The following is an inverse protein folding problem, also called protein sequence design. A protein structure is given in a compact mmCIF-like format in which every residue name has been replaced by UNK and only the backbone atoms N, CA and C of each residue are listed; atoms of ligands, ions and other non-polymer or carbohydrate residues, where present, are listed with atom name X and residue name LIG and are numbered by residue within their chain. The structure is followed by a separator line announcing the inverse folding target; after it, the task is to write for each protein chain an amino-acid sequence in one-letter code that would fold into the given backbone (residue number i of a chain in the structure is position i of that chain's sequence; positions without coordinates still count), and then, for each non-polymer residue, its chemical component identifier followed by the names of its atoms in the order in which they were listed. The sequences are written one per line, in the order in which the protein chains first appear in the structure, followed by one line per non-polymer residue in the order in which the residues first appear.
data_IF_880623619315
#
_entry.id   IF_880623619315
#
_cell.length_a   1.000
_cell.length_b   1.000
_cell.length_c   1.000
_cell.angle_alpha   90.00
_cell.angle_beta   90.00
_cell.angle_gamma   90.00
#
_symmetry.space_group_name_H-M   'P 1'
#
loop_
_entity.id
_entity.type
_entity.pdbx_description
1 polymer ?
#
# COMPACT_ATOMS: atom_id res chain seq x y z
N UNK A 1 9.56 7.61 -12.08
CA UNK A 1 9.03 8.46 -11.32
C UNK A 1 9.87 9.75 -11.59
N UNK A 2 9.26 11.22 -12.07
CA UNK A 2 10.06 12.28 -12.46
C UNK A 2 10.95 12.70 -10.98
N UNK A 3 11.77 13.68 -11.07
CA UNK A 3 11.97 14.39 -9.99
C UNK A 3 10.98 15.16 -9.56
N UNK A 4 10.38 15.74 -10.45
CA UNK A 4 8.55 17.06 -10.57
C UNK A 4 7.93 15.51 -9.71
N UNK A 5 7.17 14.52 -10.34
CA UNK A 5 6.50 13.98 -9.42
C UNK A 5 7.07 13.88 -8.35
N UNK A 6 8.28 12.75 -7.58
CA UNK A 6 8.14 13.39 -5.80
C UNK A 6 8.55 14.42 -5.48
N UNK A 7 8.73 15.30 -5.81
CA UNK A 7 8.34 17.37 -5.35
C UNK A 7 6.39 16.97 -5.42
N UNK A 8 5.98 16.70 -5.84
CA UNK A 8 4.46 17.41 -6.13
C UNK A 8 3.96 15.86 -4.87
N UNK A 9 4.89 15.05 -5.35
CA UNK A 9 4.31 14.28 -3.77
C UNK A 9 4.19 14.25 -2.78
N UNK A 10 5.61 14.95 -1.96
CA UNK A 10 6.05 15.54 -1.23
C UNK A 10 4.95 16.76 -0.84
N UNK A 11 4.93 17.54 -1.53
CA UNK A 11 3.80 18.55 -1.57
C UNK A 11 2.88 17.92 -0.95
N UNK A 12 1.94 17.16 -2.15
CA UNK A 12 0.91 16.24 -1.12
C UNK A 12 1.16 15.93 -0.06
N UNK A 13 1.93 15.23 0.20
CA UNK A 13 1.89 14.86 1.67
C UNK A 13 2.12 15.53 2.90
N UNK A 14 2.76 16.93 3.01
CA UNK A 14 2.92 18.41 3.65
C UNK A 14 1.44 18.85 3.85
N UNK A 15 0.56 18.73 2.32
CA UNK A 15 -0.89 19.16 2.69
C UNK A 15 -1.80 18.20 3.15
N UNK A 16 -1.78 17.21 3.55
CA UNK A 16 -2.47 16.11 3.83
C UNK A 16 -2.03 15.90 5.10
N UNK A 17 -1.05 16.11 5.99
CA UNK A 17 -0.24 16.32 7.01
C UNK A 17 -0.99 17.55 7.82
N UNK A 18 -1.18 18.91 6.92
CA UNK A 18 -1.98 19.93 7.98
C UNK A 18 -3.15 19.78 7.95
N UNK A 19 -4.01 19.05 6.93
CA UNK A 19 -5.56 18.51 7.02
C UNK A 19 -5.50 17.65 8.35
N UNK A 20 -4.69 17.17 8.62
CA UNK A 20 -5.04 15.51 9.52
C UNK A 20 -4.69 16.82 11.10
N UNK A 21 -3.83 17.16 11.08
CA UNK A 21 -3.62 18.25 12.13
C UNK A 21 -5.01 19.00 12.48
N UNK A 22 -5.03 19.38 11.32
CA UNK A 22 -6.11 20.18 11.57
C UNK A 22 -7.76 19.81 11.67
N UNK A 23 -7.61 18.21 12.50
CA UNK A 23 -9.24 16.99 12.17
C UNK A 23 -9.82 16.58 11.39
N UNK A 24 -9.10 16.14 10.19
CA UNK A 24 -9.07 16.00 8.98
C UNK A 24 -8.98 14.16 9.59
N UNK A 25 -10.38 13.41 8.99
CA UNK A 25 -10.53 11.82 9.80
C UNK A 25 -10.71 11.13 8.22
N UNK A 26 -10.24 11.76 6.79
CA UNK A 26 -10.53 10.75 5.44
C UNK A 26 -8.93 10.01 5.65
N UNK A 27 -9.22 8.76 5.20
CA UNK A 27 -8.39 7.89 5.05
C UNK A 27 -7.24 8.76 3.70
N UNK A 28 -5.98 8.33 3.87
CA UNK A 28 -4.76 8.27 2.63
C UNK A 28 -4.63 6.95 1.91
N UNK A 29 -4.82 7.07 1.07
CA UNK A 29 -4.34 5.86 -0.29
C UNK A 29 -3.47 6.66 -1.07
N UNK A 30 -2.09 5.81 -1.00
CA UNK A 30 -1.17 5.80 -2.12
C UNK A 30 -1.40 4.98 -2.79
N UNK A 31 -1.79 5.24 -4.55
CA UNK A 31 -1.79 4.25 -5.49
C UNK A 31 -0.56 4.38 -6.42
N UNK A 32 0.10 3.60 -7.22
CA UNK A 32 1.33 3.42 -7.68
C UNK A 32 0.96 2.13 -8.65
N UNK A 33 1.52 2.58 -10.14
CA UNK A 33 1.30 1.00 -10.74
C UNK A 33 2.01 0.21 -10.52
N UNK A 34 3.38 0.46 -10.64
CA UNK A 34 4.56 -0.63 -10.50
C UNK A 34 4.67 -0.02 -8.65
N UNK A 35 4.97 -1.78 -7.40
CA UNK A 35 5.54 -1.64 -6.68
C UNK A 35 6.59 -0.65 -6.56
N UNK A 36 7.04 -0.05 -5.53
CA UNK A 36 8.43 0.61 -4.64
C UNK A 36 8.95 -0.58 -4.63
N UNK A 37 10.37 -0.77 -4.77
CA UNK A 37 11.27 -1.67 -4.62
C UNK A 37 12.00 -1.65 -3.14
N UNK A 38 11.33 -1.12 -2.15
CA UNK A 38 11.53 -0.79 -0.95
C UNK A 38 12.70 -2.04 -0.30
N UNK A 39 12.45 -3.26 -0.83
CA UNK A 39 12.84 -4.51 -0.27
C UNK A 39 14.12 -5.10 -0.95
N UNK A 40 14.20 -4.66 -2.16
CA UNK A 40 15.22 -4.97 -3.28
C UNK A 40 16.92 -4.88 -2.70
N UNK A 41 17.62 -5.88 -2.80
CA UNK A 41 19.12 -5.81 -2.17
C UNK A 41 19.84 -4.23 -2.48
N UNK A 42 18.73 -3.75 -3.51
CA UNK A 42 19.22 -2.18 -4.30
C UNK A 42 17.89 -1.43 -4.36
N UNK A 43 17.13 -0.24 -3.88
CA UNK A 43 15.97 -0.05 -3.80
C UNK A 43 16.41 0.93 -5.14
N UNK A 44 14.95 0.80 -5.62
CA UNK A 44 15.23 2.06 -7.05
C UNK A 44 14.98 2.90 -6.88
N UNK A 45 15.50 4.43 -7.41
CA UNK A 45 15.62 5.78 -6.87
C UNK A 45 14.12 6.47 -7.06
N UNK A 46 13.06 5.29 -7.33
CA UNK A 46 11.53 5.93 -7.27
C UNK A 46 11.37 5.69 -5.70
N UNK A 47 11.56 4.80 -4.96
CA UNK A 47 11.60 3.61 -3.78
C UNK A 47 11.75 5.10 -2.99
N UNK A 48 13.16 5.08 -3.31
CA UNK A 48 13.85 6.19 -1.89
C UNK A 48 13.44 7.27 -2.18
N UNK A 49 12.63 7.69 -3.36
CA UNK A 49 12.56 9.46 -3.57
C UNK A 49 11.22 9.31 -2.68
N UNK A 50 10.50 8.37 -3.11
CA UNK A 50 8.63 8.56 -1.76
C UNK A 50 9.04 7.98 -0.54
N UNK A 51 9.88 7.13 0.19
CA UNK A 51 9.84 6.88 1.29
C UNK A 51 10.68 8.14 1.84
N UNK A 52 11.56 8.97 1.03
CA UNK A 52 12.25 10.31 1.48
C UNK A 52 11.09 11.44 1.74
N UNK A 53 10.22 11.46 0.68
CA UNK A 53 9.07 12.22 0.83
C UNK A 53 7.93 12.21 2.21
N UNK A 54 8.08 10.92 2.27
CA UNK A 54 7.27 10.51 3.44
C UNK A 54 7.94 10.87 4.62
N UNK A 55 9.23 10.75 4.80
CA UNK A 55 10.28 10.95 6.23
C UNK A 55 10.23 12.39 6.68
N UNK A 56 10.80 13.01 4.92
CA UNK A 56 10.59 14.22 5.15
C UNK A 56 9.15 15.60 5.48
N UNK A 57 7.96 14.99 5.17
CA UNK A 57 7.00 15.16 5.37
C UNK A 57 6.71 15.25 6.96
N UNK A 58 7.20 13.64 7.65
CA UNK A 58 6.79 13.13 8.58
C UNK A 58 5.25 13.02 8.72
N UNK A 59 4.95 12.72 7.47
CA UNK A 59 3.71 11.49 7.16
C UNK A 59 3.80 10.63 6.45
N UNK A 60 2.57 9.38 6.34
CA UNK A 60 2.43 8.47 5.29
C UNK A 60 1.23 7.71 5.35
N UNK A 61 1.11 7.48 3.93
CA UNK A 61 -0.33 6.88 3.66
C UNK A 61 -0.75 5.62 4.46
N UNK A 62 -2.24 6.00 4.51
CA UNK A 62 -2.86 4.89 5.99
C UNK A 62 -2.44 3.47 4.96
N UNK A 63 -2.59 3.55 3.23
CA UNK A 63 -1.98 2.44 2.38
C UNK A 63 -1.78 2.51 1.32
N UNK A 64 -1.39 1.61 0.78
CA UNK A 64 -0.84 1.67 -0.38
C UNK A 64 -1.41 0.70 -1.35
N UNK A 65 -1.82 0.93 -2.51
CA UNK A 65 -2.41 -0.03 -3.75
C UNK A 65 -1.43 0.02 -4.91
N UNK A 66 -1.17 -1.03 -5.25
CA UNK A 66 -0.41 -1.63 -6.11
C UNK A 66 -1.07 -2.12 -7.39
N UNK A 67 -0.54 -1.91 -8.82
CA UNK A 67 -0.76 -3.04 -9.84
C UNK A 67 0.49 -3.98 -10.11
N UNK A 68 0.70 -3.85 -11.56
CA UNK A 68 2.08 -4.15 -12.13
C UNK A 68 1.84 -5.94 -11.98
N UNK A 69 1.80 -6.46 -10.52
CA UNK A 69 1.94 -7.98 -10.58
C UNK A 69 1.16 -8.53 -10.41
N UNK A 70 1.09 -9.88 -11.85
CA UNK A 70 0.04 -10.56 -11.75
C UNK A 70 -0.52 -11.47 -10.95
N UNK A 71 -1.04 -10.97 -9.55
CA UNK A 71 -1.67 -11.87 -8.60
C UNK A 71 -2.57 -10.95 -7.77
N UNK A 72 -2.32 -11.60 -6.61
CA UNK A 72 -3.03 -10.69 -5.73
C UNK A 72 -1.89 -10.99 -4.28
N UNK A 73 -1.49 -9.86 -4.06
CA UNK A 73 -0.53 -9.80 -2.63
C UNK A 73 -0.71 -8.92 -1.65
N UNK A 74 -1.11 -9.64 -0.32
CA UNK A 74 -1.09 -8.46 0.58
C UNK A 74 0.34 -8.55 1.52
N UNK A 75 1.29 -7.67 1.82
CA UNK A 75 2.05 -7.35 3.28
C UNK A 75 1.72 -5.96 4.11
N UNK A 76 1.93 -6.22 5.46
CA UNK A 76 2.46 -4.95 6.34
C UNK A 76 3.41 -3.98 6.67
N UNK A 77 3.81 -2.82 5.94
CA UNK A 77 5.23 -2.33 6.49
C UNK A 77 4.77 -1.73 7.62
N UNK A 78 5.63 -1.92 8.75
CA UNK A 78 5.84 -1.11 9.87
C UNK A 78 6.74 -0.05 9.56
N UNK A 79 6.53 1.32 9.79
CA UNK A 79 6.87 2.46 10.15
C UNK A 79 6.69 3.25 11.01
N UNK A 80 7.63 2.99 12.39
CA UNK A 80 7.79 3.49 13.81
C UNK A 80 6.56 2.85 14.28
N UNK A 81 5.54 3.66 15.17
CA UNK A 81 4.09 2.76 15.63
C UNK A 81 3.25 2.15 14.05
N UNK A 82 3.11 3.06 12.82
CA UNK A 82 2.14 2.99 12.27
C UNK A 82 2.64 1.85 10.98
N UNK A 83 0.94 0.83 10.86
CA UNK A 83 1.20 -0.24 9.67
C UNK A 83 0.49 -0.05 9.19
N UNK A 84 1.36 -0.05 7.44
CA UNK A 84 1.09 0.22 6.50
C UNK A 84 0.21 -0.77 5.72
N UNK A 85 -0.82 -1.35 5.30
CA UNK A 85 -0.98 -2.20 4.34
C UNK A 85 -0.72 -2.16 2.88
N UNK A 86 0.12 -3.05 2.47
CA UNK A 86 0.41 -2.47 0.88
C UNK A 86 -0.51 -3.56 0.38
N UNK A 87 -1.51 -3.55 -0.83
CA UNK A 87 -2.52 -4.04 -2.04
C UNK A 87 -1.81 -4.37 -3.18
N UNK A 88 -1.03 -5.00 -3.45
CA UNK A 88 -1.17 -5.66 -4.76
C UNK A 88 -2.08 -6.48 -5.93
N UNK A 89 -2.93 -5.67 -6.32
CA UNK A 89 -4.65 -5.94 -7.07
C UNK A 89 -3.92 -5.88 -8.69
N UNK A 90 -2.74 -6.81 -8.90
CA UNK A 90 -2.61 -6.77 -10.87
C UNK A 90 -3.36 -7.52 -11.34
N UNK A 91 -3.95 -8.44 -10.62
CA UNK A 91 -4.60 -9.68 -10.95
C UNK A 91 -6.05 -9.35 -11.78
N UNK A 92 -6.19 -8.47 -12.22
CA UNK A 92 -7.54 -7.86 -12.87
C UNK A 92 -8.09 -8.71 -14.10
N UNK A 93 -7.11 -9.59 -15.11
CA UNK A 93 -7.50 -10.39 -16.09
C UNK A 93 -6.45 -10.66 -17.26
N UNK A 94 -5.05 -10.42 -16.80
CA UNK A 94 -3.74 -10.82 -17.55
C UNK A 94 -2.95 -11.63 -17.44
N UNK A 95 -2.52 -12.94 -17.78
CA UNK A 95 -1.65 -13.90 -17.66
C UNK A 95 -1.71 -13.78 -15.68
N UNK A 96 -1.66 -14.81 -14.92
CA UNK A 96 -1.01 -14.71 -13.75
C UNK A 96 0.23 -14.97 -13.65
N UNK A 97 1.06 -13.93 -12.98
CA UNK A 97 2.20 -14.45 -13.34
C UNK A 97 3.22 -13.50 -11.87
N UNK A 98 3.71 -14.68 -11.44
CA UNK A 98 4.30 -14.67 -9.67
C UNK A 98 5.75 -13.38 -9.70
N UNK A 99 6.43 -13.59 -11.19
CA UNK A 99 7.69 -12.91 -11.51
C UNK A 99 8.19 -11.80 -10.73
N UNK A 100 6.71 -10.87 -10.66
CA UNK A 100 6.63 -9.37 -10.50
C UNK A 100 6.39 -8.96 -9.20
N UNK A 101 6.04 -10.39 -8.01
CA UNK A 101 5.88 -10.10 -6.84
C UNK A 101 7.11 -9.29 -5.56
N UNK A 102 6.28 -8.88 -4.37
CA UNK A 102 7.07 -8.02 -3.85
C UNK A 102 8.18 -8.40 -3.63
N UNK A 103 8.58 -9.53 -3.16
CA UNK A 103 10.02 -10.30 -2.92
C UNK A 103 10.50 -9.67 -1.54
N UNK A 104 9.22 -9.17 -0.31
CA UNK A 104 9.29 -9.08 0.83
C UNK A 104 9.81 -10.14 1.95
N UNK A 105 9.61 -11.18 1.57
CA UNK A 105 9.43 -12.30 2.53
C UNK A 105 11.42 -12.40 3.38
N UNK A 106 11.36 -12.21 4.72
CA UNK A 106 11.95 -12.08 5.71
C UNK A 106 12.51 -11.12 5.89
N UNK A 107 12.02 -9.56 5.31
CA UNK A 107 12.13 -8.22 5.55
C UNK A 107 11.84 -7.57 7.21
N UNK A 108 12.63 -7.36 8.14
CA UNK A 108 12.30 -6.81 9.63
C UNK A 108 10.99 -5.68 9.63
N UNK A 109 10.92 -4.97 9.02
CA UNK A 109 9.84 -4.05 8.74
C UNK A 109 8.49 -4.80 8.26
N UNK A 110 8.51 -5.68 7.64
CA UNK A 110 6.92 -6.59 6.52
C UNK A 110 6.78 -8.20 8.03
N UNK A 111 5.30 -7.71 7.81
CA UNK A 111 4.76 -9.12 8.19
C UNK A 111 3.71 -9.21 7.36
N UNK A 112 2.89 -10.23 7.72
CA UNK A 112 1.91 -10.70 6.87
C UNK A 112 1.48 -10.80 5.64
N UNK A 113 2.77 -11.35 5.09
CA UNK A 113 2.87 -11.36 3.49
C UNK A 113 2.09 -12.65 2.88
N UNK A 114 0.83 -12.25 2.53
CA UNK A 114 0.47 -13.11 1.51
C UNK A 114 0.12 -12.77 0.24
N UNK A 115 0.14 -14.15 -0.32
CA UNK A 115 0.06 -14.37 -1.97
C UNK A 115 -0.38 -14.62 -2.86
N UNK A 116 -1.58 -14.83 -3.66
CA UNK A 116 -2.58 -15.65 -4.40
C UNK A 116 -2.74 -15.28 -5.91
N UNK A 117 -2.16 -16.26 -6.43
CA UNK A 117 -2.50 -16.94 -8.13
C UNK A 117 -3.91 -16.84 -8.47
N UNK A 118 -4.68 -16.08 -8.27
CA UNK A 118 -6.34 -16.29 -8.68
C UNK A 118 -6.88 -14.57 -9.87
N UNK A 119 -7.31 -14.61 -10.91
CA UNK A 119 -7.91 -13.37 -11.24
C UNK A 119 -8.46 -13.02 -10.32
N UNK A 120 -9.08 -11.58 -10.07
CA UNK A 120 -9.80 -10.92 -9.34
C UNK A 120 -9.87 -9.39 -9.20
N UNK A 121 -10.22 -8.83 -8.13
CA UNK A 121 -10.11 -7.21 -7.76
C UNK A 121 -10.30 -7.07 -6.32
N UNK A 122 -10.15 -5.75 -6.03
CA UNK A 122 -9.96 -5.42 -4.52
C UNK A 122 -11.24 -4.32 -4.16
N UNK A 123 -11.79 -4.52 -3.11
CA UNK A 123 -12.82 -3.36 -2.69
C UNK A 123 -12.34 -3.02 -1.90
N UNK A 124 -12.22 -1.63 -1.59
CA UNK A 124 -12.00 -0.20 -0.53
C UNK A 124 -12.92 -0.19 0.32
N UNK A 125 -13.50 -0.33 1.50
CA UNK A 125 -14.30 0.67 1.96
C UNK A 125 -13.97 1.63 3.54
N UNK A 126 -14.46 2.58 3.29
CA UNK A 126 -14.07 3.56 4.57
C UNK A 126 -14.88 4.23 5.70
N UNK A 127 -14.95 4.25 6.83
CA UNK A 127 -16.17 4.64 7.56
C UNK A 127 -16.11 5.57 8.20
N UNK A 128 -14.99 6.09 8.08
CA UNK A 128 -14.18 7.43 9.04
C UNK A 128 -13.92 6.54 10.36
N UNK A 129 -13.57 5.72 10.73
CA UNK A 129 -12.93 5.13 12.06
C UNK A 129 -11.91 3.61 11.15
N UNK A 130 -12.18 3.22 10.35
CA UNK A 130 -11.38 2.81 9.87
C UNK A 130 -11.23 2.25 7.98
N UNK A 131 -10.59 1.59 7.69
CA UNK A 131 -10.19 1.67 6.60
C UNK A 131 -10.21 -0.06 6.22
N UNK A 132 -10.94 -0.92 5.40
CA UNK A 132 -10.70 -2.36 4.92
C UNK A 132 -11.02 -2.20 3.30
N UNK A 133 -10.42 -3.75 3.28
CA UNK A 133 -9.75 -4.23 1.69
C UNK A 133 -10.26 -5.69 1.89
N UNK A 134 -11.19 -6.00 0.91
CA UNK A 134 -11.34 -7.26 0.55
C UNK A 134 -11.22 -7.41 -0.86
N UNK A 135 -10.37 -8.91 -1.07
CA UNK A 135 -9.68 -8.96 -2.24
C UNK A 135 -11.20 -10.45 -2.70
N UNK A 136 -11.46 -10.32 -3.81
CA UNK A 136 -12.34 -11.04 -4.50
C UNK A 136 -11.93 -11.74 -5.58
N UNK A 137 -12.33 -12.91 -5.84
CA UNK A 137 -11.45 -13.74 -6.93
C UNK A 137 -12.45 -13.36 -8.28
N UNK A 138 -12.30 -13.79 -9.26
CA UNK A 138 -13.17 -13.94 -10.47
C UNK A 138 -14.61 -14.94 -10.50
N UNK A 139 -14.95 -15.68 -9.80
CA UNK A 139 -15.85 -16.29 -9.02
C UNK A 139 -17.02 -15.81 -8.14
N UNK A 140 -16.27 -14.45 -7.66
CA UNK A 140 -17.07 -13.68 -6.67
C UNK A 140 -16.62 -14.13 -4.80
N UNK A 141 -15.78 -14.81 -5.03
CA UNK A 141 -15.48 -15.71 -3.35
C UNK A 141 -14.45 -14.35 -3.05
N UNK A 142 -14.62 -14.71 -1.57
CA UNK A 142 -13.67 -13.88 -0.53
C UNK A 142 -12.56 -14.20 -0.72
N UNK A 143 -11.20 -13.88 -1.10
CA UNK A 143 -10.02 -15.00 -0.90
C UNK A 143 -9.07 -14.36 0.13
N UNK A 144 -9.25 -12.93 0.47
CA UNK A 144 -8.56 -12.38 2.02
C UNK A 144 -9.67 -10.87 2.19
N UNK A 145 -9.24 -10.54 3.45
CA UNK A 145 -9.44 -9.48 3.81
C UNK A 145 -8.92 -9.07 4.89
N UNK A 146 -8.53 -7.56 5.43
CA UNK A 146 -7.79 -6.78 6.13
C UNK A 146 -9.07 -5.26 6.46
N UNK A 147 -8.61 -4.89 7.83
CA UNK A 147 -8.67 -3.51 8.47
C UNK A 147 -7.93 -2.86 8.71
N UNK A 148 -7.46 -1.73 8.88
CA UNK A 148 -7.09 -0.27 9.32
C UNK A 148 -7.67 0.01 10.17
N UNK A 149 -7.42 0.11 11.40
CA UNK A 149 -8.11 1.34 12.20
C UNK A 149 -7.30 2.47 12.20
N UNK A 150 -8.12 4.19 11.63
CA UNK A 150 -6.81 4.91 11.48
C UNK A 150 -6.68 5.64 12.93
N UNK A 151 -7.54 5.71 13.56
CA UNK A 151 -7.01 6.16 14.95
C UNK A 151 -5.51 6.12 15.78
N UNK A 152 -5.38 4.32 15.84
CA UNK A 152 -4.52 3.18 16.21
C UNK A 152 -3.07 2.88 14.83
N UNK A 153 -3.46 3.31 13.73
CA UNK A 153 -2.51 2.80 12.85
C UNK A 153 -2.03 1.53 12.52
N UNK A 154 -3.05 0.49 13.39
CA UNK A 154 -3.20 -1.01 13.27
C UNK A 154 -3.95 -1.63 12.57
N UNK A 155 -3.23 -2.62 11.62
CA UNK A 155 -3.82 -3.16 11.08
C UNK A 155 -4.10 -4.82 11.62
N UNK A 156 -5.57 -5.25 11.44
CA UNK A 156 -6.64 -6.69 11.36
C UNK A 156 -6.48 -7.47 10.35
N UNK A 157 -6.69 -8.83 10.40
CA UNK A 157 -6.39 -9.44 9.69
C UNK A 157 -8.01 -10.69 10.18
#
# INVERSE_FOLDING_TARGET
MSAQQIQHFYSEMLRLKALREGGDKRAVIMAVHHLPQFYATKPDAVSTGLDAACQHARFWPDAVVVGHAHLYQRFVRTVGSQQIPYIVAGNGGYRISPAQDAKVAGHNQVSDNLVKKVLGFVRASCDGQSLSFRAIDENGQNIDQLSLDLATQKVSL
#
